data_IF_853151269902
#
_entry.id   IF_853151269902
#
_cell.length_a   1.000
_cell.length_b   1.000
_cell.length_c   1.000
_cell.angle_alpha   90.00
_cell.angle_beta   90.00
_cell.angle_gamma   90.00
#
_symmetry.space_group_name_H-M   'P 1'
#
loop_
_entity.id
_entity.type
_entity.pdbx_description
1 polymer ?
#
# COMPACT_ATOMS: atom_id res chain seq x y z
N UNK A 1 -7.61 6.76 -7.38
CA UNK A 1 -7.77 6.96 -5.89
C UNK A 1 -8.57 8.01 -5.03
N UNK A 2 -9.48 8.30 -6.02
CA UNK A 2 -10.66 9.76 -5.15
C UNK A 2 -9.83 11.02 -5.05
N UNK A 3 -8.55 11.64 -5.65
CA UNK A 3 -7.87 12.62 -5.73
C UNK A 3 -8.80 13.84 -6.13
N UNK A 4 -9.10 13.15 -7.66
CA UNK A 4 -10.01 13.69 -8.12
C UNK A 4 -11.25 12.69 -8.81
N UNK A 5 -12.44 13.54 -9.12
CA UNK A 5 -13.07 12.71 -9.60
C UNK A 5 -13.36 12.50 -11.28
N UNK A 6 -13.70 11.91 -11.39
CA UNK A 6 -14.08 11.69 -12.79
C UNK A 6 -15.42 12.90 -13.65
N UNK A 7 -15.07 13.60 -14.23
CA UNK A 7 -16.58 14.74 -14.64
C UNK A 7 -16.91 13.26 -15.54
N UNK A 8 -16.53 12.74 -16.00
CA UNK A 8 -17.41 11.66 -16.97
C UNK A 8 -16.78 10.16 -16.98
N UNK A 9 -17.32 9.27 -17.35
CA UNK A 9 -17.19 7.97 -17.45
C UNK A 9 -16.96 6.80 -16.03
N UNK A 10 -17.06 5.38 -16.39
CA UNK A 10 -16.97 4.54 -15.25
C UNK A 10 -15.25 3.96 -15.00
N UNK A 11 -15.38 3.84 -13.13
CA UNK A 11 -14.09 2.70 -12.97
C UNK A 11 -14.57 1.67 -12.95
N UNK A 12 -13.77 0.98 -13.35
CA UNK A 12 -14.23 -0.53 -13.60
C UNK A 12 -13.15 -1.23 -12.51
N UNK A 13 -13.21 -2.00 -11.16
CA UNK A 13 -12.21 -2.82 -10.38
C UNK A 13 -13.08 -4.53 -10.73
N UNK A 14 -12.03 -5.45 -11.16
CA UNK A 14 -12.43 -6.37 -11.35
C UNK A 14 -13.66 -6.86 -12.17
N UNK A 15 -13.75 -6.27 -13.05
CA UNK A 15 -15.03 -6.03 -14.05
C UNK A 15 -16.34 -5.49 -12.98
N UNK A 16 -16.18 -4.77 -12.21
CA UNK A 16 -17.01 -4.17 -11.20
C UNK A 16 -17.25 -2.56 -11.37
N UNK A 17 -18.20 -2.12 -11.82
CA UNK A 17 -18.36 -0.77 -11.54
C UNK A 17 -18.21 -0.27 -10.44
N UNK A 18 -17.28 0.88 -9.64
CA UNK A 18 -17.23 1.57 -8.61
C UNK A 18 -16.97 2.70 -8.35
N UNK A 19 -17.23 3.29 -7.78
CA UNK A 19 -17.39 4.83 -7.47
C UNK A 19 -16.34 4.96 -6.12
N UNK A 20 -15.38 5.96 -6.57
CA UNK A 20 -13.87 6.09 -5.68
C UNK A 20 -13.92 7.26 -5.51
N UNK A 21 -14.81 7.86 -4.34
CA UNK A 21 -14.83 9.59 -3.62
C UNK A 21 -13.62 9.96 -3.13
N UNK A 22 -12.82 8.62 -2.41
CA UNK A 22 -11.74 9.29 -1.55
C UNK A 22 -10.34 8.23 -1.91
N UNK A 23 -9.53 8.63 -0.82
CA UNK A 23 -8.39 7.61 -1.40
C UNK A 23 -8.72 6.16 0.14
N UNK A 24 -9.50 6.51 0.86
CA UNK A 24 -10.03 5.22 1.96
C UNK A 24 -10.68 4.43 1.00
N UNK A 25 -11.81 5.15 0.15
CA UNK A 25 -12.35 4.22 -0.88
C UNK A 25 -11.46 3.10 -1.30
N UNK A 26 -10.58 3.58 -2.00
CA UNK A 26 -9.41 2.91 -3.18
C UNK A 26 -8.63 2.00 -2.17
N UNK A 27 -8.54 2.37 -1.19
CA UNK A 27 -8.32 1.42 0.33
C UNK A 27 -8.55 0.13 0.25
N UNK A 28 -10.22 0.32 0.27
CA UNK A 28 -10.82 -0.82 0.76
C UNK A 28 -11.36 -1.61 -0.37
N UNK A 29 -10.71 -0.78 -1.50
CA UNK A 29 -11.23 -1.64 -3.09
C UNK A 29 -9.59 -2.63 -2.76
N UNK A 30 -9.01 -2.65 -2.09
CA UNK A 30 -7.52 -3.24 -2.22
C UNK A 30 -6.43 -3.01 -3.11
N UNK A 31 -6.73 -1.67 -3.93
CA UNK A 31 -5.71 -0.44 -4.43
C UNK A 31 -5.09 0.16 -3.41
N UNK A 32 -3.20 0.01 -4.06
CA UNK A 32 -2.58 0.51 -3.14
C UNK A 32 -2.01 1.28 -4.12
N UNK A 33 -0.98 2.86 -3.95
CA UNK A 33 -0.68 3.61 -4.41
C UNK A 33 0.67 3.82 -4.43
N UNK A 34 1.69 4.33 -5.56
CA UNK A 34 3.04 4.02 -5.49
C UNK A 34 3.45 5.64 -6.27
N UNK A 35 4.22 6.35 -5.32
CA UNK A 35 4.52 7.58 -6.17
C UNK A 35 5.86 7.42 -6.62
N UNK A 36 6.14 8.35 -8.01
CA UNK A 36 7.22 8.54 -8.43
C UNK A 36 8.28 9.17 -7.81
N UNK A 37 7.88 10.20 -7.20
CA UNK A 37 8.91 10.55 -6.11
C UNK A 37 8.38 10.05 -4.71
N UNK A 38 9.45 9.73 -3.71
CA UNK A 38 9.40 9.11 -2.26
C UNK A 38 8.67 9.85 -1.81
N UNK A 39 7.60 9.65 -0.69
CA UNK A 39 7.14 10.12 -0.34
C UNK A 39 6.76 9.78 1.54
N UNK A 40 8.28 9.26 1.50
CA UNK A 40 8.61 8.36 2.77
C UNK A 40 9.22 9.54 3.93
N UNK A 41 8.86 9.02 4.93
CA UNK A 41 9.65 9.92 6.42
C UNK A 41 11.17 9.97 5.91
N UNK A 42 11.93 11.15 5.80
CA UNK A 42 13.34 10.49 5.69
C UNK A 42 13.95 10.15 7.17
N UNK A 43 13.68 10.20 8.60
CA UNK A 43 14.07 10.15 9.60
C UNK A 43 13.40 9.09 10.15
N UNK A 44 12.57 7.98 9.55
CA UNK A 44 12.52 6.77 9.80
C UNK A 44 12.72 5.45 8.98
N UNK A 45 13.42 4.29 9.46
CA UNK A 45 13.98 3.38 8.75
C UNK A 45 12.73 2.45 7.79
N UNK A 46 12.90 1.49 6.98
CA UNK A 46 12.04 0.81 5.71
C UNK A 46 10.55 0.44 6.69
N UNK A 47 11.27 -0.18 7.74
CA UNK A 47 10.32 -1.41 8.73
C UNK A 47 9.01 -0.03 9.38
N UNK A 48 9.50 1.03 9.47
CA UNK A 48 8.68 1.72 10.41
C UNK A 48 7.93 2.73 9.46
N UNK A 49 8.23 3.37 7.87
CA UNK A 49 7.97 3.60 6.89
C UNK A 49 6.66 2.78 6.68
N UNK A 50 7.00 1.30 6.48
CA UNK A 50 5.90 0.42 6.12
C UNK A 50 5.02 0.08 7.13
N UNK A 51 5.16 0.35 8.70
CA UNK A 51 4.08 0.19 9.54
C UNK A 51 3.42 1.28 10.01
N UNK A 52 3.62 2.56 8.78
CA UNK A 52 2.91 3.73 8.99
C UNK A 52 2.28 3.77 8.02
N UNK A 53 2.59 2.98 6.86
CA UNK A 53 1.88 3.23 5.53
C UNK A 53 0.52 2.01 5.87
N UNK A 54 0.44 1.34 6.37
CA UNK A 54 -0.49 0.54 7.00
C UNK A 54 -1.43 1.12 7.53
N UNK A 55 -3.12 1.37 7.62
CA UNK A 55 -3.66 1.52 8.53
C UNK A 55 -4.97 0.57 8.80
N UNK A 56 -5.39 -0.09 10.24
CA UNK A 56 -5.08 1.18 11.37
C UNK A 56 -3.90 1.00 11.83
N UNK A 57 -3.25 1.40 12.99
CA UNK A 57 -1.62 1.59 13.36
C UNK A 57 -2.37 1.36 14.86
N UNK A 58 -1.91 0.31 15.37
CA UNK A 58 -1.72 -0.35 16.60
C UNK A 58 -1.14 0.38 17.84
N UNK A 59 -2.02 0.96 18.64
CA UNK A 59 -1.30 1.73 20.16
C UNK A 59 -0.22 0.90 20.61
N UNK A 60 0.14 -0.25 20.36
CA UNK A 60 1.17 -0.62 20.80
C UNK A 60 2.03 -1.82 19.34
N UNK A 61 3.14 -1.20 19.23
CA UNK A 61 3.89 -2.14 17.96
C UNK A 61 5.12 -3.13 18.17
N UNK A 62 4.45 -4.44 18.00
CA UNK A 62 5.92 -5.00 18.12
C UNK A 62 6.70 -5.27 16.95
N UNK A 63 7.87 -4.62 17.38
CA UNK A 63 8.84 -4.56 16.34
C UNK A 63 9.21 -5.94 16.11
N UNK A 64 9.77 -6.70 16.53
CA UNK A 64 10.18 -8.53 16.30
C UNK A 64 9.01 -8.78 15.37
N UNK A 65 8.09 -9.03 15.82
CA UNK A 65 6.77 -9.47 14.86
C UNK A 65 7.03 -8.89 13.16
N UNK A 66 6.89 -7.38 13.05
CA UNK A 66 7.02 -7.02 12.44
C UNK A 66 7.93 -6.57 11.64
N UNK A 67 9.44 -7.03 11.79
CA UNK A 67 10.26 -7.68 11.31
C UNK A 67 10.06 -9.09 10.96
N UNK A 68 9.46 -9.85 11.29
CA UNK A 68 9.39 -11.41 10.74
C UNK A 68 8.77 -11.26 9.58
N UNK A 69 7.41 -10.89 9.72
CA UNK A 69 6.36 -10.41 8.39
C UNK A 69 7.01 -9.91 7.52
N UNK A 70 7.99 -8.91 7.80
CA UNK A 70 8.70 -8.51 6.37
C UNK A 70 9.66 -9.33 5.74
N UNK A 71 10.25 -10.11 6.57
CA UNK A 71 11.34 -11.00 6.10
C UNK A 71 10.60 -12.01 5.59
N UNK A 72 9.22 -12.48 6.06
CA UNK A 72 8.98 -13.28 5.26
C UNK A 72 8.10 -12.84 3.82
N UNK A 73 7.31 -11.82 3.74
CA UNK A 73 6.81 -11.41 2.65
C UNK A 73 8.02 -10.49 1.75
N UNK A 74 9.19 -10.87 1.57
CA UNK A 74 10.40 -10.87 1.26
C UNK A 74 10.64 -11.78 0.47
N UNK A 75 10.87 -12.82 1.33
CA UNK A 75 10.88 -14.49 1.27
C UNK A 75 9.71 -14.69 0.32
N UNK A 76 8.92 -14.19 0.30
CA UNK A 76 7.76 -14.82 -0.67
C UNK A 76 7.71 -14.37 -2.04
N UNK A 77 7.99 -12.79 -1.94
CA UNK A 77 7.90 -11.99 -2.98
C UNK A 77 9.24 -11.71 -3.54
N UNK A 78 10.77 -12.22 -3.28
CA UNK A 78 12.23 -12.10 -3.96
C UNK A 78 12.45 -12.49 -5.11
N UNK A 79 11.54 -11.51 -6.05
CA UNK A 79 11.57 -11.36 -7.52
C UNK A 79 12.30 -13.02 -7.97
N UNK A 80 11.57 -13.95 -8.60
CA UNK A 80 12.19 -14.48 -9.58
C UNK A 80 12.61 -13.80 -10.52
N UNK A 81 13.48 -12.30 -11.16
CA UNK A 81 14.12 -11.88 -12.25
C UNK A 81 15.30 -12.64 -11.97
N UNK A 82 16.24 -13.36 -11.21
CA UNK A 82 17.53 -13.29 -11.38
C UNK A 82 17.56 -14.65 -12.35
N UNK A 83 16.79 -15.12 -12.65
CA UNK A 83 16.26 -16.30 -13.92
C UNK A 83 16.64 -16.18 -15.23
N UNK A 84 17.14 -15.36 -15.81
CA UNK A 84 17.55 -15.36 -17.33
C UNK A 84 18.81 -14.24 -16.92
#
# INVERSE_FOLDING_TARGET
MGYYQADQGSVLIDNRECDIQSTRDAHRLGLGMVYQHFTLVPEMTVLENLVLSRAPIPKVIDWHKERQHLERLIAQNAFSYLAE
#
